data_IF_232066336022
#
_entry.id   IF_232066336022
#
_cell.length_a   1.000
_cell.length_b   1.000
_cell.length_c   1.000
_cell.angle_alpha   90.00
_cell.angle_beta   90.00
_cell.angle_gamma   90.00
#
_symmetry.space_group_name_H-M   'P 1'
#
loop_
_entity.id
_entity.type
_entity.pdbx_description
1 polymer ?
#
# COMPACT_ATOMS: atom_id res chain seq x y z
N UNK A 1 -14.96 -6.13 0.66
CA UNK A 1 -14.80 -5.73 -0.49
C UNK A 1 -13.22 -5.62 -1.12
N UNK A 2 -12.43 -4.90 -0.93
CA UNK A 2 -11.40 -4.71 -1.70
C UNK A 2 -10.31 -5.94 -0.80
N UNK A 3 -10.15 -6.32 0.00
CA UNK A 3 -9.49 -7.63 0.36
C UNK A 3 -9.96 -8.93 0.00
N UNK A 4 -11.11 -9.19 -0.32
CA UNK A 4 -11.36 -10.47 -1.04
C UNK A 4 -10.61 -10.51 -2.66
N UNK A 5 -10.97 -9.55 -3.23
CA UNK A 5 -10.27 -9.23 -4.73
C UNK A 5 -8.38 -9.62 -4.37
N UNK A 6 -7.94 -9.26 -3.57
CA UNK A 6 -6.63 -8.85 -3.35
C UNK A 6 -6.14 -10.06 -2.78
N UNK A 7 -6.93 -11.31 -2.24
CA UNK A 7 -6.64 -11.77 -1.40
C UNK A 7 -6.68 -13.08 -2.39
N UNK A 8 -7.27 -13.40 -3.79
CA UNK A 8 -7.78 -13.99 -5.19
C UNK A 8 -6.60 -13.87 -5.90
N UNK A 9 -5.72 -12.70 -5.75
CA UNK A 9 -4.95 -11.96 -6.54
C UNK A 9 -3.56 -12.49 -6.16
N UNK A 10 -3.26 -12.28 -4.86
CA UNK A 10 -2.03 -12.75 -4.02
C UNK A 10 -2.33 -13.94 -4.38
N UNK A 11 -3.20 -14.89 -3.99
CA UNK A 11 -2.98 -16.48 -4.74
C UNK A 11 -2.31 -16.95 -5.93
N UNK A 12 -2.69 -15.97 -6.23
CA UNK A 12 -1.70 -16.44 -8.01
C UNK A 12 -0.53 -15.76 -8.64
N UNK A 13 0.07 -15.51 -7.16
CA UNK A 13 1.29 -14.42 -7.75
C UNK A 13 1.08 -13.08 -8.55
N UNK A 14 -0.05 -12.50 -8.30
CA UNK A 14 -0.37 -11.37 -9.61
C UNK A 14 0.10 -10.18 -8.79
N UNK A 15 0.67 -9.82 -7.79
CA UNK A 15 0.75 -8.68 -7.47
C UNK A 15 1.82 -8.35 -8.46
N UNK A 16 2.43 -9.04 -8.34
CA UNK A 16 4.17 -8.47 -8.98
C UNK A 16 4.09 -8.26 -10.96
N UNK A 17 2.38 -8.62 -11.45
CA UNK A 17 2.21 -8.52 -12.94
C UNK A 17 2.26 -7.22 -13.36
N UNK A 18 2.58 -6.60 -14.71
CA UNK A 18 2.30 -5.56 -14.74
C UNK A 18 0.92 -5.05 -15.23
N UNK A 19 0.62 -5.60 -15.67
CA UNK A 19 -1.16 -6.09 -15.92
C UNK A 19 -2.09 -5.97 -14.83
N UNK A 20 -1.54 -6.65 -13.95
CA UNK A 20 -2.64 -6.32 -12.35
C UNK A 20 -1.94 -5.31 -11.67
N UNK A 21 -1.01 -4.58 -11.49
CA UNK A 21 -0.41 -3.35 -11.15
C UNK A 21 -1.34 -2.22 -11.76
N UNK A 22 -1.53 -2.23 -13.23
CA UNK A 22 -1.75 -1.31 -14.17
C UNK A 22 -3.61 -1.34 -13.54
N UNK A 23 -3.53 -2.37 -13.60
CA UNK A 23 -5.62 -2.63 -13.42
C UNK A 23 -5.92 -1.81 -12.36
N UNK A 24 -5.08 -2.33 -11.34
CA UNK A 24 -5.21 -2.02 -9.93
C UNK A 24 -5.15 -0.61 -9.42
N UNK A 25 -4.33 0.00 -10.22
CA UNK A 25 -3.82 1.36 -10.16
C UNK A 25 -5.42 2.04 -10.66
N UNK A 26 -5.26 2.08 -12.25
CA UNK A 26 -6.17 2.46 -12.49
C UNK A 26 -7.72 2.52 -11.46
N UNK A 27 -7.52 1.33 -11.29
CA UNK A 27 -9.33 1.06 -10.52
C UNK A 27 -9.07 2.31 -9.03
N UNK A 28 -7.86 2.01 -8.27
CA UNK A 28 -7.58 2.88 -6.98
C UNK A 28 -7.60 4.24 -7.71
N UNK A 29 -7.33 4.77 -8.16
CA UNK A 29 -7.31 6.61 -8.57
C UNK A 29 -8.59 6.77 -8.73
N UNK A 30 -9.08 5.96 -9.69
CA UNK A 30 -10.54 6.25 -9.97
C UNK A 30 -11.90 6.31 -8.86
N UNK A 31 -11.66 4.91 -8.02
CA UNK A 31 -12.57 5.17 -6.87
C UNK A 31 -12.17 5.81 -5.86
N UNK A 32 -10.88 6.60 -6.09
CA UNK A 32 -10.92 7.40 -4.38
C UNK A 32 -10.37 8.76 -4.86
N UNK A 33 -10.64 9.27 -6.61
CA UNK A 33 -10.10 10.50 -7.26
C UNK A 33 -8.71 11.04 -6.67
N UNK A 34 -7.81 10.28 -6.86
CA UNK A 34 -6.36 10.51 -6.91
C UNK A 34 -5.67 11.83 -7.30
N UNK A 35 -5.15 12.20 -6.76
CA UNK A 35 -3.97 13.46 -7.82
C UNK A 35 -2.79 13.55 -7.62
N UNK A 36 -2.25 14.13 -8.22
CA UNK A 36 -0.48 14.60 -7.49
C UNK A 36 -0.51 15.14 -6.75
N UNK A 37 -1.54 15.65 -5.60
CA UNK A 37 -1.19 15.97 -4.86
C UNK A 37 -2.18 15.17 -3.10
N UNK A 38 -1.88 13.76 -3.74
CA UNK A 38 -2.58 12.95 -3.13
C UNK A 38 -1.62 11.87 -1.88
N UNK A 39 -1.68 12.20 -0.52
CA UNK A 39 -1.50 11.16 0.79
C UNK A 39 -1.48 10.41 0.88
N UNK A 40 -0.33 9.36 0.50
CA UNK A 40 -0.80 7.61 0.63
C UNK A 40 0.31 6.86 1.27
N UNK A 41 -0.78 6.03 1.90
CA UNK A 41 0.01 4.92 3.09
C UNK A 41 0.01 3.51 2.28
N UNK A 42 0.51 2.84 2.39
CA UNK A 42 0.43 1.34 1.99
C UNK A 42 0.90 0.66 3.39
N UNK A 43 -0.45 -0.23 3.92
CA UNK A 43 0.33 -1.15 5.11
C UNK A 43 0.51 -2.25 4.50
N UNK A 44 2.03 -3.14 4.76
CA UNK A 44 2.31 -4.48 4.70
C UNK A 44 2.53 -4.40 2.60
N UNK A 45 3.31 -2.73 2.75
CA UNK A 45 3.81 -2.62 1.34
C UNK A 45 4.74 -4.02 0.51
N UNK A 46 5.55 -4.72 1.15
CA UNK A 46 6.17 -5.62 0.40
C UNK A 46 7.30 -5.23 -0.19
N UNK A 47 7.96 -5.35 -1.00
CA UNK A 47 8.98 -4.57 -2.01
C UNK A 47 8.25 -2.90 -2.55
N UNK A 48 7.19 -2.85 -2.57
CA UNK A 48 7.09 -1.50 -2.89
C UNK A 48 6.17 -1.02 -4.10
N UNK A 49 6.49 -2.44 -5.21
CA UNK A 49 6.50 -1.83 -6.80
C UNK A 49 4.47 -1.37 -6.94
N UNK A 50 3.57 -1.80 -6.37
CA UNK A 50 2.14 -1.25 -6.21
C UNK A 50 2.47 0.03 -6.05
N UNK A 51 2.70 0.11 -5.25
CA UNK A 51 2.93 1.56 -4.37
C UNK A 51 3.63 2.57 -5.10
N UNK A 52 4.90 2.66 -5.55
CA UNK A 52 5.89 2.90 -6.52
C UNK A 52 5.43 2.96 -7.87
N UNK A 53 4.54 2.15 -8.51
CA UNK A 53 3.61 2.30 -9.58
C UNK A 53 3.12 3.73 -9.74
N UNK A 54 1.80 3.21 -8.82
CA UNK A 54 0.85 4.38 -8.09
C UNK A 54 1.46 6.14 -8.42
N UNK A 55 2.58 6.13 -7.49
CA UNK A 55 3.42 7.38 -7.36
C UNK A 55 4.06 7.30 -9.23
N UNK A 56 4.22 6.91 -9.47
CA UNK A 56 4.91 7.32 -11.19
C UNK A 56 3.58 7.36 -12.08
N UNK A 57 2.27 6.91 -11.82
CA UNK A 57 1.39 7.10 -12.60
C UNK A 57 0.97 8.68 -12.22
N UNK A 58 0.80 8.95 -11.02
CA UNK A 58 -0.15 9.94 -10.07
C UNK A 58 0.84 11.19 -10.52
N UNK A 59 2.39 11.13 -11.09
CA UNK A 59 2.95 11.83 -10.40
C UNK A 59 3.15 12.48 -9.18
N UNK A 60 3.24 12.07 -8.24
CA UNK A 60 3.23 12.40 -6.73
C UNK A 60 4.07 13.36 -6.38
N UNK A 61 3.52 14.91 -5.94
CA UNK A 61 4.33 15.46 -5.32
C UNK A 61 5.24 14.74 -3.66
N UNK A 62 4.96 14.46 -3.44
CA UNK A 62 5.61 13.53 -2.42
C UNK A 62 5.54 12.22 -2.36
N UNK A 63 6.29 11.34 -2.05
CA UNK A 63 6.48 10.16 -2.01
C UNK A 63 5.34 9.75 -1.49
N UNK A 64 5.34 8.43 -1.58
CA UNK A 64 3.98 7.74 -0.79
C UNK A 64 4.66 7.13 0.59
N UNK A 65 4.29 6.36 1.52
CA UNK A 65 4.62 5.80 2.71
C UNK A 65 4.34 4.49 2.25
N UNK A 66 4.97 3.53 2.37
CA UNK A 66 4.96 2.09 2.77
C UNK A 66 5.52 1.65 4.02
N UNK A 67 4.36 0.79 4.75
CA UNK A 67 5.44 0.60 6.09
C UNK A 67 5.27 -0.98 5.60
N UNK A 68 6.14 -1.95 6.36
CA UNK A 68 6.29 -3.51 6.56
C UNK A 68 7.10 -3.60 7.75
N UNK A 69 7.81 -5.00 7.76
CA UNK A 69 8.32 -5.66 9.16
C UNK A 69 9.36 -6.15 8.20
N UNK A 70 9.15 -6.28 6.65
CA UNK A 70 10.06 -7.68 5.74
C UNK A 70 11.30 -6.28 5.26
N UNK A 71 12.73 -6.20 5.32
CA UNK A 71 12.97 -5.95 4.64
C UNK A 71 13.48 -6.29 3.33
N UNK A 72 13.59 -5.54 2.01
CA UNK A 72 13.92 -6.26 1.03
C UNK A 72 14.79 -5.35 0.75
N UNK A 73 16.25 -6.12 -0.29
CA UNK A 73 17.31 -5.42 -0.33
C UNK A 73 16.94 -4.88 -2.41
N UNK A 74 15.84 -4.94 -2.66
CA UNK A 74 15.17 -4.61 -3.78
C UNK A 74 13.90 -3.68 -3.57
N UNK A 75 14.04 -2.69 -2.91
CA UNK A 75 13.01 -1.69 -2.55
C UNK A 75 12.37 -0.91 -3.46
N UNK A 76 11.52 -0.53 -4.53
CA UNK A 76 11.16 0.40 -5.05
C UNK A 76 11.87 1.66 -4.33
N UNK A 77 12.46 2.33 -5.17
CA UNK A 77 12.71 3.71 -4.68
C UNK A 77 11.94 5.08 -4.71
N UNK A 78 10.55 4.52 -5.53
CA UNK A 78 10.01 6.04 -5.37
C UNK A 78 8.98 6.19 -4.36
N UNK A 79 8.90 5.07 -3.06
CA UNK A 79 8.17 5.29 -2.08
C UNK A 79 9.71 5.41 -1.13
N UNK A 80 8.61 6.01 0.16
CA UNK A 80 9.31 6.59 1.71
C UNK A 80 9.06 5.29 2.67
N UNK A 81 9.86 3.94 2.72
CA UNK A 81 9.63 2.85 3.58
C UNK A 81 10.02 3.23 4.74
N UNK A 82 9.41 2.48 6.07
CA UNK A 82 9.89 2.43 7.57
C UNK A 82 9.08 1.17 7.68
N UNK A 83 10.32 0.72 8.11
CA UNK A 83 10.24 -0.86 9.07
C UNK A 83 9.49 -0.63 10.13
N UNK A 84 8.18 -1.11 10.30
CA UNK A 84 7.45 -0.66 11.55
C UNK A 84 6.01 -1.56 11.57
N UNK A 85 5.33 -1.73 11.94
CA UNK A 85 4.22 -2.25 12.16
C UNK A 85 2.83 -1.53 12.02
N UNK A 86 1.23 -1.28 11.67
CA UNK A 86 0.89 -0.13 11.26
C UNK A 86 0.67 -0.22 12.83
N UNK A 87 0.22 -0.90 14.26
CA UNK A 87 -0.35 -0.47 15.43
C UNK A 87 0.39 1.03 15.76
N UNK A 88 1.97 0.54 15.75
CA UNK A 88 3.05 1.73 16.70
C UNK A 88 3.28 2.67 15.38
N UNK A 89 3.34 2.52 13.78
CA UNK A 89 2.92 3.65 13.00
C UNK A 89 1.89 4.59 13.66
N UNK A 90 0.66 4.33 13.95
CA UNK A 90 -0.23 5.12 14.25
C UNK A 90 -0.18 5.21 15.53
N UNK A 91 0.45 5.00 16.58
CA UNK A 91 0.57 5.45 17.90
C UNK A 91 1.71 6.04 17.74
N UNK A 92 2.48 6.82 16.82
CA UNK A 92 3.50 7.80 16.86
C UNK A 92 3.31 9.07 15.57
N UNK A 93 2.51 8.55 14.71
CA UNK A 93 2.34 9.40 13.72
C UNK A 93 0.65 9.66 13.28
N UNK A 94 0.34 11.23 13.48
CA UNK A 94 -0.98 11.54 13.35
C UNK A 94 -0.95 12.30 12.03
N UNK A 95 -0.25 11.66 10.99
CA UNK A 95 -0.72 12.46 9.62
C UNK A 95 -1.67 11.83 8.84
N UNK A 96 -2.43 12.73 8.63
CA UNK A 96 -3.63 12.23 7.63
C UNK A 96 -3.23 12.14 5.89
N UNK A 97 -4.26 10.81 5.60
CA UNK A 97 -3.97 10.37 4.51
C UNK A 97 -4.95 10.37 3.29
N UNK A 98 -4.71 10.43 2.41
CA UNK A 98 -6.20 10.51 1.23
C UNK A 98 -6.88 9.00 0.89
N UNK A 99 -5.56 8.20 0.72
CA UNK A 99 -5.84 6.56 0.75
C UNK A 99 -4.66 6.01 1.76
N UNK A 100 -5.50 5.04 2.15
CA UNK A 100 -4.28 4.26 2.94
C UNK A 100 -4.89 2.59 2.47
N UNK A 101 -3.97 2.14 2.06
CA UNK A 101 -3.60 0.95 1.56
C UNK A 101 -3.67 -0.28 2.30
N UNK A 102 -4.59 -1.47 2.69
CA UNK A 102 -4.09 -2.86 3.35
C UNK A 102 -4.15 -3.54 2.23
N UNK A 103 -3.13 -4.41 2.03
CA UNK A 103 -2.94 -5.64 1.12
C UNK A 103 -3.00 -6.44 1.29
N UNK A 104 -1.54 -7.00 1.84
CA UNK A 104 -1.24 -8.49 2.44
C UNK A 104 -1.52 -8.53 3.82
N UNK A 105 -0.91 -7.46 4.46
CA UNK A 105 -0.90 -7.15 6.18
C UNK A 105 -1.59 -8.14 6.90
N UNK A 106 -3.20 -7.83 6.57
CA UNK A 106 -4.63 -8.25 6.56
C UNK A 106 -4.41 -10.16 7.23
N UNK A 107 -3.52 -10.83 6.48
CA UNK A 107 -3.76 -12.31 6.15
C UNK A 107 -2.73 -12.27 7.89
N UNK A 108 -1.92 -11.39 7.96
CA UNK A 108 -0.77 -11.24 9.48
C UNK A 108 -1.77 -10.85 10.73
N UNK A 109 -2.54 -10.25 10.36
CA UNK A 109 -2.96 -9.50 11.66
C UNK A 109 -4.14 -10.38 12.12
N UNK A 110 -4.33 -10.54 13.82
CA UNK A 110 -5.51 -11.38 14.30
C UNK A 110 -6.73 -10.21 14.03
N UNK A 111 -7.91 -11.05 14.33
CA UNK A 111 -9.05 -10.20 14.49
C UNK A 111 -9.05 -8.88 15.39
N UNK A 112 -8.31 -9.03 16.30
CA UNK A 112 -8.95 -7.96 17.45
C UNK A 112 -7.85 -6.86 17.00
N UNK A 113 -6.57 -7.03 16.47
CA UNK A 113 -6.00 -5.79 15.85
C UNK A 113 -6.32 -5.39 14.51
N UNK A 114 -7.28 -5.83 13.84
CA UNK A 114 -7.69 -5.53 12.75
C UNK A 114 -9.10 -4.39 13.10
N UNK A 115 -9.79 -4.77 14.17
CA UNK A 115 -10.78 -3.81 15.06
C UNK A 115 -10.13 -2.26 15.53
N UNK A 116 -8.36 -2.45 15.70
CA UNK A 116 -7.60 -1.54 16.33
C UNK A 116 -7.33 -0.54 15.56
N UNK A 117 -7.31 -0.91 13.93
CA UNK A 117 -6.54 -0.21 13.01
C UNK A 117 -8.09 0.95 12.14
#
# INVERSE_FOLDING_TARGET
>A
MGSTVIKNWDKDNWLSSKNYISKFNKFVVKENKLNTNSKILDIGCGRGKILGSLSSELKLKSKPIGIDLVRHKDRDKRINFKKIDALSYFSINKQKFDLILVKQTIHLLNFNQIKEL
#
